data_IF_289749428525
#
_entry.id   IF_289749428525
#
_cell.length_a   1.000
_cell.length_b   1.000
_cell.length_c   1.000
_cell.angle_alpha   90.00
_cell.angle_beta   90.00
_cell.angle_gamma   90.00
#
_symmetry.space_group_name_H-M   'P 1'
#
loop_
_entity.id
_entity.type
_entity.pdbx_description
1 polymer ?
#
# COMPACT_ATOMS: atom_id res chain seq x y z
N UNK A 1 3.21 -4.58 -8.49
CA UNK A 1 4.28 -4.93 -9.44
C UNK A 1 5.44 -3.95 -9.83
N UNK A 2 6.96 -4.20 -9.86
CA UNK A 2 8.08 -3.42 -10.73
C UNK A 2 8.12 -3.81 -11.94
N UNK A 3 8.86 -3.04 -12.74
CA UNK A 3 9.15 -3.29 -13.39
C UNK A 3 10.99 -2.62 -13.80
N UNK A 4 11.92 -2.91 -13.96
CA UNK A 4 12.85 -2.25 -14.37
C UNK A 4 13.50 -3.02 -15.06
N UNK A 5 14.64 -2.52 -16.85
CA UNK A 5 15.56 -2.76 -17.28
C UNK A 5 15.55 -4.93 -17.72
N UNK A 6 14.33 -5.22 -17.83
CA UNK A 6 13.97 -6.55 -18.09
C UNK A 6 14.06 -7.27 -16.46
N UNK A 7 13.96 -6.49 -15.07
CA UNK A 7 13.64 -7.30 -14.31
C UNK A 7 12.39 -6.36 -13.60
N UNK A 8 11.84 -8.18 -12.66
CA UNK A 8 10.45 -7.67 -12.44
C UNK A 8 10.30 -8.46 -10.91
N UNK A 9 9.73 -7.38 -10.19
CA UNK A 9 9.28 -7.68 -8.67
C UNK A 9 7.86 -7.69 -8.88
N UNK A 10 7.36 -9.14 -8.40
CA UNK A 10 6.03 -9.07 -7.59
C UNK A 10 5.65 -9.65 -5.91
N UNK A 11 4.59 -8.43 -5.46
CA UNK A 11 4.35 -8.43 -4.70
C UNK A 11 2.64 -8.53 -4.08
N UNK A 12 2.23 -9.30 -3.25
CA UNK A 12 1.21 -9.56 -3.46
C UNK A 12 0.15 -8.46 -2.66
N UNK A 13 -0.66 -8.71 -2.68
CA UNK A 13 -2.01 -7.49 -2.22
C UNK A 13 -2.39 -8.17 -1.23
N UNK A 14 -2.62 -7.80 -0.22
CA UNK A 14 -3.76 -7.51 1.14
C UNK A 14 -4.81 -8.39 1.00
N UNK A 15 -5.22 -9.40 1.29
CA UNK A 15 -7.08 -9.62 1.43
C UNK A 15 -7.57 -8.52 2.22
N UNK A 16 -8.84 -8.06 1.54
CA UNK A 16 -9.53 -7.56 2.23
C UNK A 16 -11.11 -8.27 2.66
N UNK A 17 -11.31 -8.19 3.83
CA UNK A 17 -12.95 -9.34 4.02
C UNK A 17 -13.49 -8.53 3.49
N UNK A 18 -14.18 -7.16 4.04
CA UNK A 18 -15.29 -6.50 3.87
C UNK A 18 -14.58 -5.43 2.86
N UNK A 19 -14.79 -5.46 1.68
CA UNK A 19 -14.31 -4.25 0.81
C UNK A 19 -15.78 -3.48 0.39
N UNK A 20 -15.75 -2.01 0.52
CA UNK A 20 -16.71 -1.63 0.04
C UNK A 20 -16.32 -0.25 -1.09
N UNK A 21 -15.58 -0.10 -1.75
CA UNK A 21 -15.58 0.37 -3.12
C UNK A 21 -13.72 0.53 -3.55
N UNK A 22 -13.58 0.17 -4.31
CA UNK A 22 -12.39 0.20 -5.22
C UNK A 22 -11.77 1.85 -5.45
N UNK A 23 -13.15 2.95 -5.81
CA UNK A 23 -12.43 3.88 -5.77
C UNK A 23 -11.46 4.96 -4.63
N UNK A 24 -10.44 5.39 -5.68
CA UNK A 24 -9.49 5.66 -4.73
C UNK A 24 -8.21 4.63 -4.53
N UNK A 25 -8.38 3.47 -4.37
CA UNK A 25 -7.20 2.35 -4.23
C UNK A 25 -6.34 1.99 -4.91
N UNK A 26 -6.10 2.95 -6.11
CA UNK A 26 -5.45 3.33 -6.88
C UNK A 26 -4.63 4.32 -6.67
N UNK A 27 -5.19 5.43 -6.32
CA UNK A 27 -4.19 7.01 -5.97
C UNK A 27 -3.56 6.40 -4.20
N UNK A 28 -4.23 5.86 -3.31
CA UNK A 28 -3.56 5.65 -2.29
C UNK A 28 -2.10 4.37 -2.43
N UNK A 29 -2.24 3.47 -3.41
CA UNK A 29 -1.28 2.75 -3.72
C UNK A 29 -0.01 3.95 -4.23
N UNK A 30 -0.40 4.36 -5.11
CA UNK A 30 0.53 5.42 -6.02
C UNK A 30 1.25 6.19 -4.45
N UNK A 31 0.28 6.59 -3.99
CA UNK A 31 0.52 7.66 -2.76
C UNK A 31 1.69 7.28 -1.46
N UNK A 32 1.30 5.91 -1.33
CA UNK A 32 2.02 5.12 -0.68
C UNK A 32 3.47 4.27 -0.92
N UNK A 33 3.32 4.37 -2.53
CA UNK A 33 4.60 3.86 -3.12
C UNK A 33 5.54 4.97 -3.00
N UNK A 34 5.59 6.01 -3.72
CA UNK A 34 6.32 7.60 -3.96
C UNK A 34 6.33 7.65 -2.12
N UNK A 35 5.69 7.96 -1.04
CA UNK A 35 6.09 7.92 0.45
C UNK A 35 7.27 7.10 0.79
N UNK A 36 7.11 5.31 0.48
CA UNK A 36 7.94 4.60 1.01
C UNK A 36 9.38 5.17 0.08
N UNK A 37 9.52 5.42 -1.42
CA UNK A 37 10.54 5.57 -1.81
C UNK A 37 11.15 6.51 -1.36
N UNK A 38 10.45 8.19 -1.09
CA UNK A 38 10.90 9.23 -0.56
C UNK A 38 11.76 8.83 0.69
N UNK A 39 11.02 7.79 1.55
CA UNK A 39 11.96 7.84 2.70
C UNK A 39 13.14 6.49 2.79
N UNK A 40 12.99 6.38 1.24
CA UNK A 40 14.59 5.63 0.95
C UNK A 40 14.58 4.03 1.19
N UNK A 41 13.55 3.35 1.29
CA UNK A 41 12.68 2.10 1.53
C UNK A 41 12.97 1.50 -0.17
N UNK A 42 13.22 -0.19 0.24
CA UNK A 42 13.45 -0.59 -1.03
C UNK A 42 12.02 -0.76 -1.76
N UNK A 43 12.23 -1.48 -2.93
CA UNK A 43 10.96 -1.18 -3.90
C UNK A 43 10.07 -2.55 -3.40
N UNK A 44 10.30 -3.41 -2.49
CA UNK A 44 10.08 -4.73 -2.12
C UNK A 44 8.95 -3.99 -1.42
N UNK A 45 9.62 -2.91 -0.38
CA UNK A 45 8.80 -2.59 1.35
C UNK A 45 7.99 -1.34 0.36
N UNK A 46 8.34 -0.45 -0.50
CA UNK A 46 7.42 0.46 -0.67
C UNK A 46 5.84 -0.14 -1.83
N UNK A 47 6.45 -1.72 -2.30
CA UNK A 47 5.46 -2.19 -3.02
C UNK A 47 4.43 -2.70 -2.01
N UNK A 48 4.93 -2.95 -0.66
CA UNK A 48 4.24 -3.73 -0.02
C UNK A 48 3.71 -2.32 1.12
N UNK A 49 4.18 -1.50 1.17
CA UNK A 49 3.79 -0.06 1.51
C UNK A 49 2.10 0.44 0.66
N UNK A 50 2.67 0.56 -0.62
CA UNK A 50 1.43 0.73 -1.64
C UNK A 50 0.02 -0.42 -1.82
N UNK A 51 0.35 -1.49 -1.75
CA UNK A 51 -0.37 -2.44 -1.27
C UNK A 51 -1.51 -2.43 -0.14
N UNK A 52 -0.82 -2.52 0.99
CA UNK A 52 -1.42 -1.58 2.52
C UNK A 52 -2.30 -0.45 2.36
N UNK A 53 -2.00 0.75 2.07
CA UNK A 53 -2.67 1.67 1.51
C UNK A 53 -3.65 1.61 0.39
N UNK A 54 -3.83 0.73 -0.71
CA UNK A 54 -4.91 0.44 -1.74
C UNK A 54 -5.80 -0.58 -0.52
N UNK A 55 -5.38 -1.53 -0.07
CA UNK A 55 -6.32 -2.58 0.69
C UNK A 55 -6.69 -1.63 1.99
N UNK A 56 -6.43 -0.48 3.03
CA UNK A 56 -6.92 0.26 4.01
C UNK A 56 -8.02 1.11 3.12
N UNK A 57 -8.24 1.57 1.85
CA UNK A 57 -8.71 2.46 1.14
C UNK A 57 -9.85 1.67 0.72
N UNK A 58 -9.76 0.31 -0.24
CA UNK A 58 -11.23 -0.34 -0.78
C UNK A 58 -11.61 -0.95 0.45
N UNK A 59 -11.64 -1.23 1.85
CA UNK A 59 -12.07 -1.10 2.82
C UNK A 59 -12.97 0.58 3.31
N UNK A 60 -13.15 1.60 3.20
CA UNK A 60 -13.47 2.24 3.77
C UNK A 60 -14.68 3.16 2.18
N UNK A 61 -15.65 3.84 2.77
CA UNK A 61 -16.51 4.50 1.91
C UNK A 61 -16.45 6.06 1.54
N UNK A 62 -15.25 6.66 0.26
CA UNK A 62 -15.30 7.53 0.02
C UNK A 62 -13.69 7.63 -0.53
N UNK A 63 -13.74 8.30 -1.78
CA UNK A 63 -12.52 9.04 -2.46
C UNK A 63 -11.19 9.90 -1.51
N UNK A 64 -10.24 10.29 -1.48
CA UNK A 64 -9.02 10.73 -1.12
C UNK A 64 -9.14 11.28 0.27
N UNK A 65 -10.55 11.14 1.00
CA UNK A 65 -10.65 11.72 2.92
C UNK A 65 -9.86 10.41 3.59
N UNK A 66 -9.53 9.52 2.82
CA UNK A 66 -9.53 8.35 3.73
C UNK A 66 -8.05 7.32 3.72
N UNK A 67 -7.35 8.26 3.10
CA UNK A 67 -5.62 7.81 3.06
C UNK A 67 -5.12 7.32 4.45
N UNK A 68 -4.40 6.33 4.74
CA UNK A 68 -3.86 5.88 5.77
C UNK A 68 -3.42 6.35 6.45
N UNK A 69 -3.36 7.43 7.49
CA UNK A 69 -1.95 8.22 8.40
C UNK A 69 -1.10 6.60 8.76
N UNK A 70 0.16 7.60 8.84
CA UNK A 70 1.56 6.79 8.77
C UNK A 70 1.25 5.91 9.72
N UNK A 71 0.87 6.21 11.13
CA UNK A 71 0.62 4.81 12.43
C UNK A 71 -0.42 3.80 11.75
N UNK A 72 -1.51 4.48 11.03
CA UNK A 72 -2.28 3.25 10.59
C UNK A 72 -1.90 2.25 10.01
N UNK A 73 -0.76 2.61 8.92
CA UNK A 73 -0.30 1.66 7.70
C UNK A 73 0.44 1.07 8.41
N UNK A 74 1.37 1.58 9.40
CA UNK A 74 2.27 0.77 9.99
C UNK A 74 2.07 -0.48 11.09
N UNK A 75 0.47 0.08 11.74
CA UNK A 75 -0.03 -0.68 12.68
C UNK A 75 -0.53 -1.91 11.64
N UNK A 76 -1.28 -1.52 10.84
CA UNK A 76 -1.95 -2.64 9.91
C UNK A 76 -0.63 -3.80 8.90
N UNK A 77 0.82 -3.21 8.68
CA UNK A 77 1.38 -3.62 8.31
C UNK A 77 2.12 -4.77 9.56
N UNK A 78 2.74 -4.09 10.77
CA UNK A 78 2.80 -5.19 11.38
C UNK A 78 1.73 -6.29 12.45
N UNK A 79 0.39 -5.92 12.15
CA UNK A 79 -0.40 -6.77 12.61
C UNK A 79 -0.17 -8.28 11.43
N UNK A 80 -0.35 -8.19 10.39
CA UNK A 80 0.16 -8.86 9.18
C UNK A 80 1.54 -9.28 9.19
N UNK A 81 2.59 -9.15 9.99
CA UNK A 81 3.65 -9.97 10.41
C UNK A 81 4.75 -8.81 8.77
N UNK A 82 4.57 -7.68 8.35
CA UNK A 82 5.05 -6.87 7.58
C UNK A 82 5.96 -6.08 8.04
N UNK A 83 7.13 -6.06 8.00
CA UNK A 83 8.27 -5.07 8.53
C UNK A 83 8.74 -4.59 7.23
N UNK A 84 8.32 -3.03 7.03
CA UNK A 84 9.04 -2.20 6.40
C UNK A 84 10.44 -1.67 6.82
N UNK A 85 11.59 -1.21 6.55
CA UNK A 85 12.82 -1.16 7.07
C UNK A 85 12.63 0.69 7.37
#
# INVERSE_FOLDING_TARGET
>A
MWLRGGESLWVPGFPVERPVTPLGAGDAFAAGLVWARLQGLSWGDALRVGNACGAIVVGRLGCGEFSPYREELLGFLRERGVHVG
#
